data_IF_279699004079
#
_entry.id   IF_279699004079
#
_cell.length_a   1.000
_cell.length_b   1.000
_cell.length_c   1.000
_cell.angle_alpha   90.00
_cell.angle_beta   90.00
_cell.angle_gamma   90.00
#
_symmetry.space_group_name_H-M   'P 1'
#
loop_
_entity.id
_entity.type
_entity.pdbx_description
1 polymer ?
#
# COMPACT_ATOMS: atom_id res chain seq x y z
N UNK A 1 29.28 23.69 19.61
CA UNK A 1 29.15 25.03 18.71
C UNK A 1 28.56 24.55 17.71
N UNK A 2 27.27 25.10 17.81
CA UNK A 2 26.12 24.98 16.79
C UNK A 2 27.22 26.04 15.88
N UNK A 3 28.04 26.00 14.58
CA UNK A 3 27.53 26.60 13.29
C UNK A 3 26.77 27.67 12.76
N UNK A 4 26.73 28.82 12.75
CA UNK A 4 26.10 29.85 12.59
C UNK A 4 25.33 29.37 11.13
N UNK A 5 24.76 28.51 10.83
CA UNK A 5 23.85 28.58 9.62
C UNK A 5 22.42 29.33 10.28
N UNK A 6 22.08 30.12 11.00
CA UNK A 6 20.98 30.56 11.46
C UNK A 6 20.43 31.04 10.60
N UNK A 7 20.56 31.19 9.29
CA UNK A 7 19.61 31.96 8.21
C UNK A 7 19.23 30.71 7.43
N UNK A 8 19.51 29.38 7.60
CA UNK A 8 18.42 28.37 7.26
C UNK A 8 17.41 27.86 8.30
N UNK A 9 17.45 28.24 9.19
CA UNK A 9 16.49 27.69 10.62
C UNK A 9 15.07 28.40 10.05
N UNK A 10 13.97 28.05 9.70
CA UNK A 10 12.68 28.84 9.55
C UNK A 10 12.09 28.67 10.71
N UNK A 11 11.95 28.16 11.57
CA UNK A 11 11.12 27.85 12.42
C UNK A 11 11.86 26.84 13.71
N UNK A 12 11.76 27.61 14.80
CA UNK A 12 12.36 26.70 16.23
C UNK A 12 11.08 26.28 17.07
N UNK A 13 11.07 25.44 17.46
CA UNK A 13 10.04 24.99 18.95
C UNK A 13 10.38 24.36 19.73
N UNK A 14 10.08 24.96 21.05
CA UNK A 14 10.50 24.20 22.44
C UNK A 14 9.70 23.62 22.84
N UNK A 15 10.18 21.59 22.96
CA UNK A 15 9.27 20.85 23.98
C UNK A 15 9.52 20.56 25.41
N UNK A 16 9.32 21.96 26.51
CA UNK A 16 9.30 21.93 27.71
C UNK A 16 8.96 20.50 28.58
N UNK A 17 9.32 20.04 29.68
CA UNK A 17 9.34 18.45 30.03
C UNK A 17 7.36 18.04 31.28
N UNK A 18 7.09 19.62 30.74
CA UNK A 18 5.97 19.83 31.19
C UNK A 18 4.72 20.62 30.14
N UNK A 19 5.12 20.67 28.80
CA UNK A 19 4.00 20.81 27.95
C UNK A 19 3.85 19.79 26.93
N UNK A 20 2.38 19.71 27.05
CA UNK A 20 1.93 18.77 25.84
C UNK A 20 2.35 19.29 24.75
N UNK A 21 2.81 20.48 23.69
CA UNK A 21 2.59 21.06 22.94
C UNK A 21 4.09 21.79 22.43
N UNK A 22 4.21 21.92 21.71
CA UNK A 22 5.46 22.66 21.65
C UNK A 22 5.08 24.04 20.80
N UNK A 23 5.88 24.85 21.92
CA UNK A 23 5.97 26.05 21.75
C UNK A 23 7.19 27.17 20.68
N UNK A 24 6.59 27.46 19.67
CA UNK A 24 7.26 28.75 18.88
C UNK A 24 8.41 29.63 19.52
N UNK A 25 9.23 29.67 19.32
CA UNK A 25 10.22 30.39 20.06
C UNK A 25 11.34 30.95 19.34
N UNK A 26 12.15 32.02 19.25
CA UNK A 26 13.68 32.65 19.07
C UNK A 26 15.08 32.00 19.54
N UNK A 27 16.14 31.76 19.09
CA UNK A 27 17.01 32.18 19.95
C UNK A 27 17.99 33.58 19.80
N UNK A 28 18.44 33.83 21.48
CA UNK A 28 18.53 35.20 21.57
C UNK A 28 19.81 35.29 21.73
N UNK A 29 20.30 34.16 22.34
CA UNK A 29 22.07 34.38 22.84
C UNK A 29 22.28 32.23 22.82
N UNK A 30 23.82 32.57 23.30
CA UNK A 30 24.49 31.00 23.75
C UNK A 30 25.22 31.82 24.92
N UNK A 31 25.00 30.71 26.09
CA UNK A 31 25.65 30.76 27.01
C UNK A 31 26.90 29.74 27.50
N UNK A 32 27.66 30.38 28.09
CA UNK A 32 29.12 29.36 28.39
C UNK A 32 28.68 27.94 28.55
N UNK A 33 28.08 27.30 29.44
CA UNK A 33 27.58 25.93 29.47
C UNK A 33 27.27 25.24 28.50
N UNK A 34 26.94 25.40 27.59
CA UNK A 34 26.39 24.68 26.30
C UNK A 34 24.69 25.24 26.32
N UNK A 35 24.63 26.08 27.10
CA UNK A 35 22.76 26.80 27.23
C UNK A 35 22.53 27.70 25.93
N UNK A 36 21.57 27.64 25.39
CA UNK A 36 20.88 28.65 24.48
C UNK A 36 19.96 29.11 25.39
N UNK A 37 19.55 30.60 24.79
CA UNK A 37 18.39 31.51 25.49
C UNK A 37 17.27 31.57 24.50
N UNK A 38 16.38 31.06 24.92
CA UNK A 38 15.34 31.19 23.93
C UNK A 38 14.54 32.92 24.60
N UNK A 39 14.05 33.41 23.30
CA UNK A 39 12.83 34.42 23.59
C UNK A 39 11.42 33.09 23.54
N UNK A 40 10.51 33.33 24.48
CA UNK A 40 9.09 32.35 24.13
C UNK A 40 8.40 33.38 24.58
N UNK A 41 6.93 34.31 23.85
CA UNK A 41 6.20 34.55 24.14
C UNK A 41 7.15 36.00 25.23
N UNK A 42 7.91 36.57 24.75
CA UNK A 42 8.29 37.56 25.32
C UNK A 42 9.49 37.69 26.74
N UNK A 43 9.50 36.31 27.31
CA UNK A 43 10.09 35.86 28.06
C UNK A 43 11.66 35.16 27.89
N UNK A 44 12.53 35.63 28.52
CA UNK A 44 13.82 34.71 28.61
C UNK A 44 13.87 33.24 29.26
N UNK A 45 14.68 32.30 28.53
CA UNK A 45 14.17 31.07 29.09
C UNK A 45 15.80 30.95 28.45
N UNK A 46 16.47 29.99 29.64
CA UNK A 46 18.03 29.31 29.59
C UNK A 46 17.71 27.74 29.32
N UNK A 47 17.91 27.65 28.09
CA UNK A 47 17.53 25.71 28.01
C UNK A 47 18.81 25.00 27.37
N UNK A 48 18.55 23.61 27.56
CA UNK A 48 19.85 23.02 26.79
C UNK A 48 18.84 22.70 25.69
N UNK A 49 20.43 22.65 24.60
CA UNK A 49 20.16 22.18 23.25
C UNK A 49 19.25 21.28 22.91
N UNK A 50 19.56 20.07 23.50
CA UNK A 50 18.54 18.39 23.10
C UNK A 50 16.73 19.16 23.32
N UNK A 51 16.52 20.06 23.84
CA UNK A 51 15.06 20.43 24.37
C UNK A 51 14.72 20.86 23.05
N UNK A 52 15.36 21.73 22.00
CA UNK A 52 15.07 22.46 20.66
C UNK A 52 14.53 21.42 19.82
N UNK A 53 13.20 21.36 19.10
CA UNK A 53 13.40 20.71 18.01
C UNK A 53 12.95 21.10 16.91
N UNK A 54 13.90 20.84 15.65
CA UNK A 54 14.26 21.20 14.75
C UNK A 54 12.69 20.80 13.72
N UNK A 55 11.70 21.61 14.06
CA UNK A 55 10.68 21.46 13.19
C UNK A 55 10.87 21.37 11.65
N UNK A 56 12.03 21.57 11.09
CA UNK A 56 12.65 21.36 9.86
C UNK A 56 12.92 20.04 9.28
N UNK A 57 12.67 19.45 10.37
CA UNK A 57 12.68 18.01 9.86
C UNK A 57 12.63 17.35 8.49
N UNK A 58 13.58 17.30 7.70
CA UNK A 58 13.66 17.30 6.07
C UNK A 58 13.08 15.84 5.87
N UNK A 59 11.90 15.61 5.37
CA UNK A 59 11.26 14.42 5.30
C UNK A 59 12.53 13.79 4.23
N UNK A 60 12.99 12.72 4.31
CA UNK A 60 13.83 11.75 3.77
C UNK A 60 13.32 10.32 3.83
N UNK A 61 13.59 9.74 2.54
CA UNK A 61 12.65 8.45 2.34
C UNK A 61 13.06 7.68 0.86
N UNK A 62 13.21 6.60 0.23
CA UNK A 62 12.98 6.17 -0.95
C UNK A 62 11.88 5.92 -1.43
N UNK A 63 11.34 6.17 -2.44
CA UNK A 63 10.06 5.75 -2.81
C UNK A 63 10.68 4.29 -3.58
N UNK A 64 9.88 3.22 -3.69
CA UNK A 64 10.13 1.73 -4.07
C UNK A 64 8.88 1.74 -4.78
N UNK A 65 9.27 0.77 -6.07
CA UNK A 65 8.06 0.17 -6.89
C UNK A 65 8.68 -1.17 -7.88
N UNK A 66 8.07 -1.93 -7.45
CA UNK A 66 8.52 -3.64 -8.43
C UNK A 66 7.59 -4.15 -9.31
N UNK A 67 7.55 -4.21 -10.72
CA UNK A 67 6.91 -4.61 -11.59
C UNK A 67 7.23 -6.63 -11.49
N UNK A 68 5.89 -7.41 -11.55
CA UNK A 68 6.08 -8.60 -11.67
C UNK A 68 5.23 -9.46 -12.47
N UNK A 69 5.86 -10.32 -12.63
CA UNK A 69 4.42 -11.07 -13.78
C UNK A 69 3.26 -11.77 -13.83
N UNK A 70 2.52 -9.94 -12.83
CA UNK A 70 1.23 -10.29 -12.91
C UNK A 70 0.56 -11.08 -11.98
N UNK A 71 1.59 -11.45 -10.79
CA UNK A 71 1.31 -12.05 -9.94
C UNK A 71 1.32 -11.65 -8.21
N UNK A 72 1.04 -12.33 -7.30
CA UNK A 72 0.81 -11.87 -6.33
C UNK A 72 1.89 -12.97 -5.08
N UNK A 73 2.63 -13.60 -5.84
CA UNK A 73 3.44 -14.43 -5.36
C UNK A 73 4.61 -14.23 -5.39
N UNK A 74 5.59 -14.00 -4.31
CA UNK A 74 6.71 -13.58 -4.17
C UNK A 74 8.01 -14.80 -5.22
N UNK A 75 7.84 -16.00 -5.48
CA UNK A 75 8.38 -16.97 -6.13
C UNK A 75 8.65 -16.66 -7.82
N UNK A 76 7.48 -15.79 -7.97
CA UNK A 76 7.13 -15.83 -9.60
C UNK A 76 8.03 -14.67 -9.95
N UNK A 77 8.55 -13.98 -9.24
CA UNK A 77 10.12 -13.28 -9.21
C UNK A 77 9.90 -11.78 -9.70
N UNK A 78 10.63 -10.68 -9.68
CA UNK A 78 11.05 -9.44 -10.29
C UNK A 78 11.38 -9.48 -11.40
N UNK A 79 10.11 -8.60 -12.18
CA UNK A 79 10.52 -7.78 -13.49
C UNK A 79 11.31 -6.57 -13.30
N UNK A 80 11.03 -5.98 -12.60
CA UNK A 80 11.57 -3.96 -12.45
C UNK A 80 11.38 -3.77 -11.35
N UNK A 81 12.48 -2.83 -11.06
CA UNK A 81 13.17 -2.46 -9.45
C UNK A 81 13.31 -0.92 -9.85
N UNK A 82 12.44 0.02 -9.73
CA UNK A 82 12.35 1.38 -9.64
C UNK A 82 12.68 1.96 -8.13
N UNK A 83 13.66 2.87 -7.46
CA UNK A 83 13.63 3.66 -6.55
C UNK A 83 13.96 5.38 -6.97
N UNK A 84 13.18 6.45 -6.24
CA UNK A 84 13.63 7.34 -5.98
C UNK A 84 14.39 7.82 -4.60
N UNK A 85 15.00 8.27 -4.60
CA UNK A 85 15.90 9.33 -2.78
C UNK A 85 14.79 10.71 -3.21
N UNK A 86 14.35 10.68 -2.15
CA UNK A 86 13.37 12.18 -1.68
C UNK A 86 13.79 12.77 -0.71
N UNK A 87 14.20 13.85 -0.77
CA UNK A 87 14.85 14.68 0.31
C UNK A 87 13.82 16.24 0.39
N UNK A 88 12.98 16.87 1.34
CA UNK A 88 11.86 17.89 1.32
C UNK A 88 11.55 17.74 -0.37
N UNK A 89 10.42 16.46 -0.47
CA UNK A 89 10.23 16.12 -2.02
C UNK A 89 10.33 16.46 -2.89
N UNK A 90 12.08 16.36 -3.21
CA UNK A 90 12.56 16.75 -4.38
C UNK A 90 13.49 15.59 -4.21
N UNK A 91 13.54 14.81 -5.56
CA UNK A 91 14.67 13.94 -6.23
C UNK A 91 16.00 14.18 -6.14
N UNK A 92 16.52 13.13 -5.44
CA UNK A 92 18.20 13.73 -5.17
C UNK A 92 18.81 12.63 -6.06
N UNK A 93 18.49 11.49 -6.11
CA UNK A 93 18.87 10.47 -6.87
C UNK A 93 17.88 9.23 -7.02
N UNK A 94 18.06 8.47 -8.30
CA UNK A 94 17.05 7.38 -9.00
C UNK A 94 17.90 5.93 -9.37
N UNK A 95 17.20 5.23 -9.53
CA UNK A 95 17.74 3.82 -9.53
C UNK A 95 16.23 2.88 -10.48
N UNK A 96 16.83 2.77 -11.59
CA UNK A 96 15.84 1.57 -12.74
C UNK A 96 16.52 1.14 -12.64
N UNK A 97 15.66 -0.24 -12.68
CA UNK A 97 16.63 -1.49 -12.71
C UNK A 97 15.77 -2.51 -13.85
N UNK A 98 15.80 -2.77 -14.79
CA UNK A 98 15.05 -3.95 -15.70
C UNK A 98 16.13 -4.12 -16.65
N UNK A 99 15.60 -5.38 -17.38
CA UNK A 99 16.17 -5.85 -18.69
C UNK A 99 15.89 -6.10 -19.23
N UNK A 100 15.18 -5.12 -20.59
CA UNK A 100 14.46 -5.30 -21.79
C UNK A 100 14.68 -6.00 -22.84
N UNK A 101 13.80 -7.09 -23.13
CA UNK A 101 13.79 -7.90 -23.93
C UNK A 101 12.84 -7.31 -25.20
N UNK A 102 12.02 -6.47 -25.22
CA UNK A 102 11.14 -6.53 -26.10
C UNK A 102 10.22 -5.37 -25.46
N UNK A 103 10.34 -4.02 -26.49
CA UNK A 103 10.17 -2.20 -26.09
C UNK A 103 9.03 -2.38 -26.16
N UNK A 104 8.08 -2.88 -26.97
CA UNK A 104 6.40 -2.85 -27.44
C UNK A 104 5.93 -3.25 -26.74
N UNK A 105 6.33 -4.24 -26.08
CA UNK A 105 5.39 -4.90 -24.66
C UNK A 105 6.04 -3.99 -23.61
N UNK A 106 6.93 -3.44 -23.35
CA UNK A 106 6.89 -2.89 -22.14
C UNK A 106 6.42 -1.67 -22.19
N UNK A 107 5.63 -1.54 -22.87
CA UNK A 107 4.76 0.09 -23.40
C UNK A 107 3.39 -0.69 -22.50
N UNK A 108 3.42 -1.55 -22.60
CA UNK A 108 1.94 -1.98 -22.00
C UNK A 108 2.12 -2.13 -20.12
N UNK A 109 3.33 -1.74 -19.83
CA UNK A 109 3.72 -2.00 -18.06
C UNK A 109 3.26 -3.35 -17.60
N UNK A 110 3.43 -3.50 -16.40
CA UNK A 110 3.33 -4.62 -15.63
C UNK A 110 4.05 -5.80 -15.65
N UNK A 111 5.06 -5.48 -16.12
CA UNK A 111 6.83 -6.26 -16.51
C UNK A 111 6.93 -6.86 -17.84
N UNK A 112 5.89 -6.61 -18.90
CA UNK A 112 5.71 -7.35 -20.03
C UNK A 112 7.17 -6.81 -20.41
N UNK A 113 7.49 -7.90 -21.39
CA UNK A 113 8.94 -7.21 -22.59
C UNK A 113 10.07 -7.62 -21.41
N UNK A 114 9.93 -7.61 -20.27
CA UNK A 114 11.22 -8.02 -19.22
C UNK A 114 11.44 -9.11 -18.77
N UNK A 115 13.12 -9.46 -18.56
CA UNK A 115 13.71 -10.35 -17.94
C UNK A 115 13.11 -10.75 -16.68
N UNK A 116 13.56 -11.63 -16.05
CA UNK A 116 13.72 -12.00 -14.70
C UNK A 116 15.02 -11.48 -14.45
N UNK A 117 14.44 -10.50 -12.96
CA UNK A 117 15.50 -10.28 -12.46
C UNK A 117 15.99 -10.51 -11.20
N UNK A 118 15.05 -11.37 -10.95
CA UNK A 118 14.99 -10.94 -8.70
C UNK A 118 16.30 -12.14 -8.27
N UNK A 119 17.51 -12.77 -9.33
CA UNK A 119 18.41 -13.73 -9.06
C UNK A 119 19.59 -12.62 -9.40
N UNK A 120 19.32 -11.44 -10.00
CA UNK A 120 20.91 -10.78 -10.58
C UNK A 120 21.77 -10.04 -9.70
N UNK A 121 22.55 -10.60 -9.17
CA UNK A 121 23.30 -9.92 -8.34
C UNK A 121 23.82 -8.75 -8.85
N UNK A 122 23.85 -8.52 -9.78
CA UNK A 122 24.50 -6.96 -10.28
C UNK A 122 23.52 -6.42 -9.53
N UNK A 123 22.44 -6.11 -10.33
CA UNK A 123 21.24 -5.25 -10.06
C UNK A 123 20.77 -4.79 -8.18
N UNK A 124 20.84 -6.66 -8.20
CA UNK A 124 20.91 -6.64 -6.69
C UNK A 124 21.63 -5.90 -5.53
N UNK A 125 23.06 -6.20 -5.95
CA UNK A 125 24.12 -5.18 -5.88
C UNK A 125 23.50 -3.58 -5.97
N UNK A 126 23.60 -3.17 -6.58
CA UNK A 126 23.39 -1.86 -7.26
C UNK A 126 21.98 -0.75 -5.92
N UNK A 127 21.06 -1.92 -5.65
CA UNK A 127 19.72 -1.41 -5.41
C UNK A 127 20.24 -1.30 -4.02
N UNK A 128 20.96 -2.43 -3.02
CA UNK A 128 21.60 -2.52 -1.60
C UNK A 128 22.75 -1.32 -1.44
N UNK A 129 23.36 -0.81 -2.28
CA UNK A 129 24.34 -0.03 -2.59
C UNK A 129 23.44 1.60 -2.51
N UNK A 130 22.72 1.87 -3.17
CA UNK A 130 21.56 2.98 -2.75
C UNK A 130 20.60 2.96 -1.35
N UNK A 131 20.61 2.06 -0.65
CA UNK A 131 20.18 2.01 0.58
C UNK A 131 21.23 1.83 1.91
N UNK A 132 22.32 1.24 1.56
CA UNK A 132 23.55 1.53 2.34
C UNK A 132 23.74 2.81 2.47
N UNK A 133 23.92 3.97 1.14
CA UNK A 133 24.34 5.21 1.34
C UNK A 133 23.25 6.10 1.64
N UNK A 134 21.99 6.16 1.45
CA UNK A 134 21.22 7.00 1.94
C UNK A 134 20.36 6.61 3.51
N UNK A 135 20.31 5.25 3.63
CA UNK A 135 19.80 4.77 4.88
C UNK A 135 18.45 5.16 5.38
N UNK A 136 17.76 6.07 4.39
CA UNK A 136 16.44 6.19 4.35
C UNK A 136 15.39 4.98 4.81
N UNK A 137 14.21 5.14 5.18
CA UNK A 137 13.16 4.05 5.27
C UNK A 137 12.62 4.11 3.61
N UNK A 138 12.56 3.13 3.38
CA UNK A 138 11.30 2.75 2.45
C UNK A 138 9.84 3.51 2.38
N UNK A 139 9.53 3.63 1.15
CA UNK A 139 8.17 3.78 0.93
C UNK A 139 7.64 3.68 -0.59
N UNK A 140 6.25 2.54 -0.09
CA UNK A 140 5.75 2.53 -1.27
C UNK A 140 3.98 2.44 -1.09
N UNK A 141 3.52 2.19 -2.11
CA UNK A 141 1.82 2.23 -2.66
C UNK A 141 1.37 0.45 -2.26
N UNK A 142 0.83 0.29 -1.60
CA UNK A 142 0.46 -0.88 -0.42
C UNK A 142 2.26 -1.92 -0.26
N UNK A 143 2.65 -0.95 0.46
CA UNK A 143 3.96 -1.34 0.46
C UNK A 143 3.91 -3.05 1.20
N UNK A 144 3.30 -3.77 1.68
CA UNK A 144 3.11 -4.92 2.05
C UNK A 144 3.34 -5.84 1.01
N UNK A 145 3.22 -5.65 -0.12
CA UNK A 145 3.23 -5.94 -1.69
C UNK A 145 5.22 -6.29 -2.21
N UNK A 146 5.19 -4.68 -2.01
CA UNK A 146 6.99 -4.65 -2.31
C UNK A 146 7.88 -5.47 -1.39
N UNK A 147 7.74 -5.22 -0.16
CA UNK A 147 8.33 -5.38 0.38
C UNK A 147 8.08 -7.51 1.15
N UNK A 148 7.30 -8.05 0.19
CA UNK A 148 7.01 -9.14 0.38
C UNK A 148 8.26 -9.71 -0.97
N UNK A 149 8.20 -8.99 -1.78
CA UNK A 149 8.80 -10.26 -3.01
C UNK A 149 10.59 -9.39 -2.92
N UNK A 150 10.73 -7.83 -1.76
CA UNK A 150 12.34 -7.50 -2.16
C UNK A 150 13.13 -8.36 -1.11
N UNK A 151 12.00 -8.74 0.10
CA UNK A 151 12.64 -9.79 1.02
C UNK A 151 12.75 -11.32 0.60
N UNK A 152 11.77 -11.46 0.06
CA UNK A 152 11.78 -13.12 -0.26
C UNK A 152 13.03 -13.09 -1.35
N UNK A 153 13.14 -12.63 -1.88
CA UNK A 153 14.51 -12.80 -2.86
C UNK A 153 15.64 -12.14 -2.14
N UNK A 154 15.64 -11.07 -1.30
CA UNK A 154 16.76 -11.05 -0.22
C UNK A 154 17.30 -9.55 -1.15
N UNK A 155 16.78 -8.73 -1.67
CA UNK A 155 17.00 -7.21 -2.09
C UNK A 155 16.86 -6.66 -0.81
N UNK A 156 16.21 -6.81 0.31
CA UNK A 156 16.16 -5.68 1.57
C UNK A 156 16.59 -6.86 3.20
N UNK A 157 16.65 -6.08 3.77
CA UNK A 157 16.93 -6.70 4.85
C UNK A 157 15.77 -7.09 6.10
N UNK A 158 15.55 -7.84 6.78
CA UNK A 158 14.45 -8.05 7.50
C UNK A 158 14.51 -6.80 8.25
N UNK A 159 14.79 -6.11 8.84
CA UNK A 159 14.84 -4.58 9.19
C UNK A 159 14.92 -3.42 8.99
N UNK A 160 14.56 -3.68 7.55
CA UNK A 160 14.65 -2.12 6.78
C UNK A 160 13.19 -1.78 6.93
N UNK A 161 13.20 -0.88 6.83
CA UNK A 161 11.94 0.44 7.77
C UNK A 161 11.29 0.81 6.00
N UNK A 162 10.04 -0.06 6.31
CA UNK A 162 9.08 0.29 5.26
C UNK A 162 7.49 1.35 5.81
N UNK A 163 7.66 2.28 5.26
CA UNK A 163 5.85 2.98 5.12
C UNK A 163 5.40 2.55 3.89
N UNK A 164 3.76 2.43 4.28
CA UNK A 164 3.08 2.40 3.35
C UNK A 164 1.98 3.59 3.24
N UNK A 165 2.38 4.15 1.88
CA UNK A 165 1.54 5.59 1.73
C UNK A 165 -0.17 5.49 1.50
N UNK A 166 -0.53 4.16 0.86
CA UNK A 166 -2.08 3.77 0.88
C UNK A 166 -2.47 4.12 2.30
N UNK A 167 -1.51 3.12 3.31
CA UNK A 167 -2.52 3.40 4.50
C UNK A 167 -2.21 4.68 5.28
N UNK A 168 -1.50 5.34 5.07
CA UNK A 168 -0.91 6.89 5.21
C UNK A 168 -2.30 7.76 4.68
N UNK A 169 -2.05 7.35 3.42
CA UNK A 169 -3.56 8.47 3.31
C UNK A 169 -4.96 7.85 3.86
N UNK A 170 -5.36 6.56 3.98
CA UNK A 170 -6.26 6.25 5.06
C UNK A 170 -6.54 6.56 5.90
N UNK A 171 -5.79 6.48 7.01
CA UNK A 171 -5.45 7.52 8.11
C UNK A 171 -5.91 9.20 7.68
N UNK A 172 -5.42 9.91 7.25
CA UNK A 172 -5.24 11.35 7.04
C UNK A 172 -6.96 11.70 6.48
N UNK A 173 -7.35 10.84 5.16
CA UNK A 173 -8.76 11.10 4.68
C UNK A 173 -9.59 10.03 4.12
N UNK A 174 -10.61 10.15 4.25
CA UNK A 174 -11.67 8.78 3.95
C UNK A 174 -11.82 8.90 2.18
N UNK A 175 -11.37 8.48 1.44
CA UNK A 175 -11.64 8.20 0.19
C UNK A 175 -12.29 7.22 -0.38
N UNK A 176 -12.90 7.43 -1.47
CA UNK A 176 -13.63 6.40 -2.70
C UNK A 176 -12.83 5.24 -2.77
N UNK A 177 -11.33 5.36 -3.08
CA UNK A 177 -10.30 4.48 -3.61
C UNK A 177 -9.09 4.69 -3.42
N UNK A 178 -8.27 3.76 -2.69
CA UNK A 178 -6.64 4.05 -2.41
C UNK A 178 -5.88 2.97 -3.24
N UNK A 179 -6.41 3.26 -4.11
CA UNK A 179 -5.12 2.38 -6.04
C UNK A 179 -4.91 3.81 -6.47
N UNK A 180 -3.45 3.51 -6.67
CA UNK A 180 -2.57 4.79 -7.17
C UNK A 180 -2.95 5.58 -8.15
N UNK A 181 -3.86 4.73 -9.53
CA UNK A 181 -4.53 5.24 -10.15
C UNK A 181 -5.56 6.07 -9.85
N UNK A 182 -6.42 5.84 -9.16
CA UNK A 182 -7.42 6.57 -8.24
C UNK A 182 -7.33 7.78 -7.67
N UNK A 183 -5.94 7.84 -6.79
CA UNK A 183 -5.49 8.93 -6.04
C UNK A 183 -5.29 9.91 -7.28
N UNK A 184 -4.41 9.50 -7.73
CA UNK A 184 -3.71 10.78 -9.19
C UNK A 184 -4.65 11.10 -10.02
N UNK A 185 -5.91 10.61 -10.32
CA UNK A 185 -7.27 11.55 -10.66
C UNK A 185 -8.00 12.24 -9.67
N UNK A 186 -8.38 11.91 -8.61
CA UNK A 186 -8.65 12.42 -7.47
C UNK A 186 -8.46 13.95 -7.31
N UNK A 187 -6.30 13.82 -7.33
CA UNK A 187 -5.90 14.65 -6.91
C UNK A 187 -5.75 15.74 -8.13
N UNK A 188 -6.33 15.50 -9.61
CA UNK A 188 -6.03 16.22 -10.81
C UNK A 188 -4.51 16.18 -11.23
N UNK A 189 -3.61 15.10 -10.69
CA UNK A 189 -2.38 14.79 -11.14
C UNK A 189 -2.24 14.38 -12.42
N UNK A 190 -2.74 13.17 -12.92
CA UNK A 190 -2.81 12.57 -14.25
C UNK A 190 -4.08 11.29 -14.34
N UNK A 191 -4.92 11.11 -15.45
CA UNK A 191 -5.39 9.97 -15.70
C UNK A 191 -4.71 8.76 -15.99
N UNK A 192 -4.75 8.11 -15.58
CA UNK A 192 -4.44 6.37 -15.81
C UNK A 192 -3.32 6.49 -15.04
N UNK A 193 -2.83 5.13 -14.84
CA UNK A 193 -1.55 4.54 -14.39
C UNK A 193 -1.26 4.25 -15.13
N UNK A 194 1.05 4.05 -15.40
CA UNK A 194 1.45 2.97 -16.76
C UNK A 194 2.05 2.13 -16.35
N UNK A 195 1.41 1.49 -15.24
CA UNK A 195 2.38 -0.19 -14.47
C UNK A 195 3.76 -0.01 -14.95
N UNK A 196 4.48 0.85 -15.03
CA UNK A 196 5.78 1.14 -15.44
C UNK A 196 6.55 1.32 -14.52
N UNK A 197 7.42 0.59 -13.24
CA UNK A 197 7.95 1.02 -11.75
C UNK A 197 8.50 2.47 -11.76
N UNK A 198 9.37 2.66 -12.46
CA UNK A 198 9.60 4.02 -12.73
C UNK A 198 8.72 5.45 -12.50
N UNK A 199 8.16 5.04 -13.22
CA UNK A 199 6.65 6.30 -13.55
C UNK A 199 6.02 6.29 -12.36
N UNK A 200 5.45 5.08 -12.01
CA UNK A 200 4.81 4.52 -10.58
C UNK A 200 5.51 5.69 -9.41
N UNK A 201 6.67 5.17 -9.00
CA UNK A 201 7.53 6.02 -8.47
C UNK A 201 7.54 7.51 -8.70
N UNK A 202 7.54 8.14 -9.71
CA UNK A 202 7.60 9.67 -9.94
C UNK A 202 6.05 10.03 -9.35
N UNK A 203 4.91 9.56 -10.14
CA UNK A 203 3.68 9.53 -9.67
C UNK A 203 3.47 9.49 -8.26
N UNK A 204 3.50 8.58 -7.65
CA UNK A 204 3.72 8.64 -6.08
C UNK A 204 4.06 9.83 -5.44
N UNK A 205 5.44 10.15 -5.77
CA UNK A 205 6.30 11.35 -5.23
C UNK A 205 4.91 12.52 -5.71
N UNK A 206 4.87 12.57 -7.10
CA UNK A 206 3.85 14.07 -6.99
C UNK A 206 2.33 14.09 -6.50
N UNK A 207 1.84 12.53 -6.13
CA UNK A 207 0.90 12.77 -4.63
C UNK A 207 0.92 12.86 -3.81
N UNK A 208 2.57 12.59 -3.19
CA UNK A 208 2.90 12.84 -1.99
C UNK A 208 3.69 14.49 -2.00
N UNK A 209 3.62 15.08 -2.87
CA UNK A 209 4.10 16.36 -2.80
C UNK A 209 2.65 17.07 -2.08
N UNK A 210 1.44 16.83 -2.70
CA UNK A 210 0.25 17.36 -2.39
C UNK A 210 -0.44 17.11 -1.06
N UNK A 211 -0.08 15.93 -0.50
CA UNK A 211 -0.45 15.10 1.03
C UNK A 211 0.29 15.98 1.90
N UNK A 212 1.94 15.84 1.60
CA UNK A 212 2.35 15.94 2.92
C UNK A 212 2.13 15.50 4.05
N UNK A 213 2.62 13.84 4.20
CA UNK A 213 1.78 13.13 5.53
C UNK A 213 2.63 13.69 7.01
N UNK A 214 1.80 14.30 7.88
CA UNK A 214 2.90 14.22 9.07
C UNK A 214 2.88 13.10 9.68
N UNK A 215 2.44 11.88 9.27
CA UNK A 215 2.86 10.69 10.50
C UNK A 215 2.66 9.86 9.32
N UNK A 216 3.71 8.72 8.95
CA UNK A 216 3.64 7.47 8.39
C UNK A 216 2.88 6.23 9.10
N UNK A 217 2.25 5.58 8.08
CA UNK A 217 1.87 4.30 9.21
C UNK A 217 2.86 2.74 8.44
N UNK A 218 4.12 2.80 9.64
CA UNK A 218 4.97 1.95 8.90
C UNK A 218 4.40 0.78 9.23
N UNK A 219 4.82 -0.29 8.35
CA UNK A 219 4.74 -1.50 8.37
C UNK A 219 5.84 -2.23 9.83
N UNK A 220 5.07 -2.94 10.44
CA UNK A 220 5.30 -3.95 11.62
C UNK A 220 6.91 -4.62 10.83
N UNK A 221 7.77 -4.43 11.34
CA UNK A 221 9.10 -5.17 11.23
C UNK A 221 8.64 -6.91 11.85
N UNK A 222 8.85 -8.51 11.24
CA UNK A 222 8.66 -9.34 11.73
C UNK A 222 9.81 -9.56 12.81
N UNK A 223 9.49 -9.71 13.74
CA UNK A 223 10.23 -10.37 14.79
C UNK A 223 10.82 -11.56 14.30
N UNK A 224 11.72 -11.53 14.05
CA UNK A 224 12.91 -12.66 13.68
C UNK A 224 12.79 -13.52 15.00
N UNK A 225 12.28 -14.99 15.06
CA UNK A 225 12.85 -15.59 16.48
C UNK A 225 13.72 -15.63 16.36
N UNK A 226 14.66 -15.68 16.88
CA UNK A 226 16.16 -15.84 17.06
C UNK A 226 16.11 -17.27 17.61
N UNK A 227 16.13 -18.26 16.10
CA UNK A 227 16.90 -19.62 16.86
C UNK A 227 17.91 -19.48 17.74
N UNK A 228 17.30 -20.34 18.82
CA UNK A 228 18.56 -20.64 19.62
C UNK A 228 18.56 -21.67 20.00
N UNK A 229 19.98 -22.24 19.31
CA UNK A 229 20.89 -23.41 19.09
C UNK A 229 20.89 -23.91 20.63
N UNK A 230 19.91 -24.74 21.06
CA UNK A 230 20.54 -26.28 21.97
C UNK A 230 19.04 -26.92 22.60
N UNK A 231 18.86 -27.95 21.67
CA UNK A 231 18.51 -29.04 22.41
C UNK A 231 18.65 -30.01 21.68
N UNK A 232 18.98 -31.49 21.97
CA UNK A 232 18.54 -32.60 21.08
C UNK A 232 17.35 -32.84 21.69
N UNK A 233 16.39 -34.18 21.05
CA UNK A 233 15.71 -34.97 21.16
C UNK A 233 14.09 -34.53 21.14
N UNK A 234 13.73 -35.30 20.12
CA UNK A 234 11.70 -35.47 20.41
C UNK A 234 10.99 -34.71 20.24
N UNK A 235 10.30 -34.69 19.17
CA UNK A 235 8.63 -34.49 19.13
C UNK A 235 8.61 -33.67 18.51
N UNK A 236 8.83 -33.25 17.14
CA UNK A 236 8.43 -32.33 16.08
C UNK A 236 7.26 -32.20 15.38
N UNK A 237 6.20 -32.83 15.63
CA UNK A 237 5.47 -32.70 14.56
C UNK A 237 3.86 -31.87 15.03
N UNK A 238 3.87 -30.89 15.94
CA UNK A 238 2.45 -30.01 16.37
C UNK A 238 2.77 -28.63 16.73
N UNK A 239 3.56 -28.20 16.19
CA UNK A 239 4.16 -26.68 16.32
C UNK A 239 3.97 -25.80 14.90
N UNK A 240 4.26 -26.36 13.93
CA UNK A 240 4.37 -25.48 12.85
C UNK A 240 2.63 -25.30 12.27
N UNK A 241 2.09 -26.22 12.24
CA UNK A 241 0.07 -26.10 12.29
C UNK A 241 -0.34 -24.95 13.10
N UNK A 242 -0.02 -24.58 14.21
CA UNK A 242 -0.68 -23.21 15.15
C UNK A 242 0.41 -21.67 14.51
N UNK A 243 1.28 -21.55 13.56
CA UNK A 243 1.38 -20.63 13.78
C UNK A 243 0.87 -20.47 12.16
N UNK A 244 0.74 -21.11 11.02
CA UNK A 244 0.47 -21.14 10.11
C UNK A 244 -1.35 -20.57 9.71
N UNK A 245 -2.08 -20.76 11.21
CA UNK A 245 -3.41 -20.83 11.14
C UNK A 245 -3.83 -19.65 12.10
N UNK A 246 -2.33 -19.29 12.88
CA UNK A 246 -2.93 -17.26 12.97
C UNK A 246 -2.38 -16.29 12.27
N UNK A 247 -1.56 -16.86 11.49
CA UNK A 247 -1.64 -15.60 9.74
C UNK A 247 -2.75 -16.26 8.79
N UNK A 248 -2.88 -17.30 8.89
CA UNK A 248 -4.52 -17.16 7.83
C UNK A 248 -5.16 -16.29 8.66
N UNK A 249 -6.23 -16.97 9.73
CA UNK A 249 -7.08 -15.63 10.59
C UNK A 249 -6.56 -14.18 10.33
N UNK A 250 -5.04 -13.93 10.48
CA UNK A 250 -4.95 -12.38 10.73
C UNK A 250 -5.37 -12.05 8.91
N UNK A 251 -4.66 -12.63 8.10
CA UNK A 251 -4.56 -12.63 6.77
C UNK A 251 -6.70 -12.34 6.21
N UNK A 252 -7.34 -13.23 6.63
CA UNK A 252 -8.53 -13.38 6.56
C UNK A 252 -10.13 -12.48 7.23
N UNK A 253 -9.11 -11.85 8.68
CA UNK A 253 -10.00 -10.60 9.35
C UNK A 253 -9.53 -9.21 8.35
N UNK A 254 -8.20 -9.09 7.75
CA UNK A 254 -8.14 -7.96 7.06
C UNK A 254 -9.11 -7.46 5.57
N UNK A 255 -8.74 -9.15 4.86
CA UNK A 255 -9.46 -9.27 4.12
C UNK A 255 -11.32 -8.78 4.00
N UNK A 256 -11.82 -9.31 5.32
CA UNK A 256 -13.08 -9.10 5.53
C UNK A 256 -13.81 -7.83 5.94
N UNK A 257 -12.37 -7.21 6.64
CA UNK A 257 -12.76 -5.66 6.73
C UNK A 257 -12.90 -5.10 5.50
N UNK A 258 -11.97 -4.96 4.59
CA UNK A 258 -11.69 -4.36 3.57
C UNK A 258 -13.23 -5.11 2.77
N UNK A 259 -13.78 -6.30 2.59
CA UNK A 259 -14.50 -6.15 1.57
C UNK A 259 -15.91 -5.79 2.06
N UNK A 260 -16.11 -5.39 3.95
CA UNK A 260 -17.52 -5.15 4.32
C UNK A 260 -17.36 -3.74 4.25
N UNK A 261 -15.96 -2.80 4.02
CA UNK A 261 -16.00 -1.15 3.66
C UNK A 261 -16.57 -1.10 2.01
N UNK A 262 -16.05 -2.47 1.44
CA UNK A 262 -16.26 -2.03 0.03
C UNK A 262 -18.03 -1.73 -0.16
N UNK A 263 -18.39 -3.17 0.69
CA UNK A 263 -20.10 -3.46 0.38
C UNK A 263 -20.79 -2.05 0.84
N UNK A 264 -20.11 -1.73 2.05
CA UNK A 264 -20.93 -0.57 2.86
C UNK A 264 -20.85 0.63 1.70
N UNK A 265 -19.90 1.07 1.28
CA UNK A 265 -19.48 1.76 0.45
C UNK A 265 -20.61 1.95 -0.96
N UNK A 266 -20.75 0.40 -1.44
CA UNK A 266 -21.21 -0.11 -2.55
C UNK A 266 -23.26 0.32 -2.58
N UNK A 267 -23.26 -0.27 -0.87
CA UNK A 267 -25.11 0.50 -0.43
C UNK A 267 -25.21 1.81 -0.55
N UNK A 268 -24.00 2.33 0.29
CA UNK A 268 -24.36 4.22 0.32
C UNK A 268 -23.85 5.07 -1.34
N UNK A 269 -23.63 4.44 -2.50
CA UNK A 269 -23.84 4.77 -3.65
C UNK A 269 -24.00 4.04 -4.52
N UNK A 270 -25.22 4.28 -4.73
CA UNK A 270 -26.70 3.58 -5.84
C UNK A 270 -25.92 4.37 -7.06
N UNK A 271 -25.97 3.55 -8.12
CA UNK A 271 -25.40 3.86 -9.72
C UNK A 271 -27.07 4.01 -10.64
N UNK A 272 -27.81 2.60 -10.21
CA UNK A 272 -28.70 2.69 -10.52
C UNK A 272 -29.30 1.34 -10.48
N UNK A 273 -30.77 1.10 -10.13
CA UNK A 273 -31.50 0.18 -9.69
C UNK A 273 -31.96 -1.02 -11.25
N UNK A 274 -31.26 -1.52 -11.58
CA UNK A 274 -31.16 -2.44 -12.84
C UNK A 274 -31.81 -3.78 -11.80
N UNK A 275 -31.63 -3.94 -10.71
CA UNK A 275 -31.50 -5.18 -10.39
C UNK A 275 -32.35 -5.40 -9.62
N UNK A 276 -32.74 -4.58 -8.95
CA UNK A 276 -34.64 -4.10 -8.10
C UNK A 276 -34.34 -5.49 -6.92
N UNK A 277 -33.40 -5.38 -6.15
CA UNK A 277 -33.52 -6.06 -4.56
C UNK A 277 -32.92 -7.46 -5.38
N UNK A 278 -32.81 -8.10 -6.03
CA UNK A 278 -32.08 -9.44 -6.84
C UNK A 278 -31.10 -9.77 -5.92
N UNK A 279 -31.01 -11.35 -5.32
CA UNK A 279 -30.46 -11.70 -4.84
C UNK A 279 -29.23 -12.80 -5.67
N UNK A 280 -28.03 -12.03 -6.06
CA UNK A 280 -27.18 -12.09 -6.62
C UNK A 280 -25.90 -12.77 -6.06
N UNK A 281 -25.65 -14.17 -6.20
CA UNK A 281 -24.47 -14.87 -5.40
C UNK A 281 -23.20 -15.26 -6.86
N UNK A 282 -21.92 -14.56 -6.51
CA UNK A 282 -20.90 -15.30 -7.47
C UNK A 282 -19.98 -16.60 -7.13
N UNK A 283 -19.71 -17.19 -7.94
CA UNK A 283 -18.72 -17.95 -7.74
C UNK A 283 -18.06 -18.54 -8.98
N UNK A 284 -16.14 -18.99 -8.71
CA UNK A 284 -15.27 -19.57 -10.08
C UNK A 284 -14.60 -18.06 -9.61
N UNK A 285 -12.93 -18.21 -10.79
CA UNK A 285 -12.37 -16.80 -11.07
C UNK A 285 -13.26 -15.85 -11.95
N UNK A 286 -12.97 -14.96 -11.98
CA UNK A 286 -13.77 -13.69 -12.71
C UNK A 286 -12.57 -12.31 -12.72
N UNK A 287 -12.97 -11.57 -13.45
CA UNK A 287 -11.87 -10.40 -14.53
C UNK A 287 -11.93 -9.43 -13.18
N UNK A 288 -12.84 -9.79 -12.15
CA UNK A 288 -12.64 -8.98 -10.46
C UNK A 288 -13.00 -9.85 -9.57
N UNK A 289 -12.34 -9.66 -8.34
CA UNK A 289 -12.45 -10.11 -7.25
C UNK A 289 -13.83 -10.38 -7.16
N UNK A 290 -14.37 -11.21 -5.90
CA UNK A 290 -15.81 -11.72 -5.53
C UNK A 290 -16.32 -10.66 -5.28
N UNK A 291 -15.42 -9.92 -3.38
CA UNK A 291 -15.75 -8.53 -3.42
C UNK A 291 -15.86 -7.51 -4.16
N UNK A 292 -15.08 -7.29 -5.27
CA UNK A 292 -15.31 -6.08 -6.26
C UNK A 292 -17.08 -6.54 -7.05
N UNK A 293 -16.68 -7.69 -7.68
CA UNK A 293 -18.31 -8.39 -8.25
C UNK A 293 -19.52 -8.07 -7.55
N UNK A 294 -19.38 -8.43 -5.96
CA UNK A 294 -20.68 -8.33 -5.07
C UNK A 294 -20.66 -6.58 -4.91
N UNK A 295 -20.11 -5.66 -4.73
CA UNK A 295 -19.98 -4.50 -4.77
C UNK A 295 -20.46 -3.74 -5.60
N UNK A 296 -19.92 -4.47 -7.01
CA UNK A 296 -20.73 -3.64 -8.41
C UNK A 296 -22.23 -4.02 -8.74
N UNK A 297 -22.60 -5.25 -8.38
CA UNK A 297 -23.73 -5.67 -8.20
C UNK A 297 -24.69 -4.67 -7.38
N UNK A 298 -24.16 -4.67 -6.05
CA UNK A 298 -25.36 -3.49 -5.25
C UNK A 298 -25.14 -2.32 -5.41
N UNK A 299 -24.32 -1.88 -6.10
CA UNK A 299 -23.99 -0.51 -7.10
C UNK A 299 -25.51 -0.29 -7.94
N UNK A 300 -25.81 -1.44 -8.53
CA UNK A 300 -26.64 -1.51 -9.80
C UNK A 300 -27.81 -2.15 -9.03
N UNK A 301 -28.52 -2.07 -7.93
CA UNK A 301 -29.29 -2.59 -6.82
C UNK A 301 -29.38 -3.88 -6.40
N UNK A 302 -28.74 -4.80 -6.71
CA UNK A 302 -28.74 -5.94 -6.03
C UNK A 302 -28.61 -5.72 -4.81
N UNK A 303 -28.89 -7.14 -3.93
CA UNK A 303 -28.46 -7.93 -2.60
C UNK A 303 -27.62 -9.01 -3.07
N UNK A 304 -26.41 -8.48 -2.74
CA UNK A 304 -25.18 -9.85 -3.17
C UNK A 304 -24.55 -10.51 -1.53
N UNK A 305 -25.56 -11.76 -1.29
CA UNK A 305 -25.02 -12.40 -0.13
C UNK A 305 -24.18 -13.28 -0.52
N UNK A 306 -22.89 -14.10 0.62
CA UNK A 306 -21.66 -15.00 -0.11
C UNK A 306 -22.23 -16.21 -0.54
N UNK A 307 -23.49 -16.64 0.29
CA UNK A 307 -24.20 -17.79 0.01
C UNK A 307 -25.10 -18.21 -0.86
N UNK A 308 -25.59 -19.41 -1.41
CA UNK A 308 -26.24 -19.75 -2.51
C UNK A 308 -27.95 -19.85 -1.33
N UNK A 309 -29.14 -19.50 -1.62
CA UNK A 309 -29.85 -19.88 -0.70
C UNK A 309 -31.15 -20.59 -1.36
N UNK A 310 -32.47 -20.74 -0.83
CA UNK A 310 -33.31 -20.68 -1.56
C UNK A 310 -34.35 -19.24 -2.09
N UNK A 311 -33.72 -17.93 -1.83
CA UNK A 311 -34.34 -16.79 -1.93
C UNK A 311 -33.34 -16.36 -3.32
N UNK A 312 -32.11 -17.36 -3.40
CA UNK A 312 -31.29 -16.54 -4.45
C UNK A 312 -32.19 -16.48 -6.15
N UNK A 313 -31.51 -15.28 -6.85
CA UNK A 313 -32.52 -15.41 -7.61
C UNK A 313 -30.94 -15.58 -9.13
N UNK A 314 -30.01 -15.05 -9.05
CA UNK A 314 -28.96 -15.31 -9.39
C UNK A 314 -27.68 -16.11 -9.05
N UNK A 315 -27.29 -16.73 -10.05
CA UNK A 315 -25.67 -17.53 -9.97
C UNK A 315 -24.83 -16.61 -11.10
N UNK A 316 -23.88 -16.35 -10.71
CA UNK A 316 -22.77 -15.76 -11.53
C UNK A 316 -21.62 -16.44 -11.90
N UNK A 317 -21.46 -17.28 -13.18
CA UNK A 317 -19.93 -17.70 -12.55
C UNK A 317 -18.98 -17.85 -13.78
N UNK A 318 -17.99 -17.44 -13.09
CA UNK A 318 -16.37 -17.08 -13.29
C UNK A 318 -15.74 -18.88 -14.09
N UNK A 319 -14.76 -18.79 -14.49
CA UNK A 319 -13.74 -19.95 -14.34
C UNK A 319 -13.86 -20.55 -13.17
N UNK A 320 -13.62 -22.65 -13.55
CA UNK A 320 -13.65 -23.17 -12.38
C UNK A 320 -14.43 -22.59 -11.36
N UNK A 321 -15.71 -22.70 -11.85
CA UNK A 321 -16.99 -22.29 -10.78
C UNK A 321 -17.17 -24.04 -9.87
N UNK A 322 -17.00 -23.93 -8.70
CA UNK A 322 -17.41 -24.51 -7.95
C UNK A 322 -18.37 -25.50 -8.08
N UNK A 323 -18.46 -26.59 -7.92
CA UNK A 323 -19.47 -28.08 -8.32
C UNK A 323 -20.21 -27.70 -7.24
N UNK A 324 -20.14 -27.87 -6.28
CA UNK A 324 -21.02 -27.52 -4.94
C UNK A 324 -22.40 -26.48 -5.22
N UNK A 325 -21.63 -25.32 -5.29
CA UNK A 325 -22.76 -24.52 -5.86
C UNK A 325 -23.74 -24.25 -7.47
N UNK A 326 -22.69 -24.96 -7.87
CA UNK A 326 -23.86 -25.34 -9.34
C UNK A 326 -24.78 -26.31 -9.16
N UNK A 327 -24.47 -27.52 -8.30
CA UNK A 327 -25.54 -28.26 -8.40
C UNK A 327 -26.50 -27.59 -7.23
N UNK A 328 -26.15 -27.34 -6.47
CA UNK A 328 -27.50 -26.54 -5.44
C UNK A 328 -27.80 -25.39 -6.16
N UNK A 329 -27.17 -24.57 -6.98
CA UNK A 329 -28.39 -23.74 -8.04
C UNK A 329 -29.37 -24.77 -9.11
N UNK A 330 -28.79 -25.41 -9.90
CA UNK A 330 -29.39 -26.16 -10.07
C UNK A 330 -30.69 -27.13 -9.23
N UNK A 331 -30.73 -27.33 -8.58
CA UNK A 331 -31.59 -28.04 -7.42
C UNK A 331 -32.61 -27.18 -7.28
N UNK A 332 -32.02 -25.64 -6.83
CA UNK A 332 -33.05 -24.64 -6.67
C UNK A 332 -33.76 -23.65 -7.75
N UNK A 333 -33.54 -24.31 -8.99
CA UNK A 333 -34.06 -23.63 -10.17
C UNK A 333 -33.30 -21.98 -9.91
N UNK A 334 -32.29 -21.66 -9.92
CA UNK A 334 -31.58 -20.22 -9.77
C UNK A 334 -31.13 -20.28 -11.05
N UNK A 335 -31.31 -19.04 -11.79
CA UNK A 335 -30.81 -18.87 -12.96
C UNK A 335 -29.31 -18.50 -12.93
N UNK A 336 -28.69 -19.39 -13.99
CA UNK A 336 -27.14 -19.50 -14.06
C UNK A 336 -26.68 -18.75 -15.22
N UNK A 337 -25.70 -17.42 -14.90
CA UNK A 337 -25.13 -16.40 -16.27
C UNK A 337 -23.62 -16.64 -15.97
N UNK A 338 -22.94 -16.31 -17.00
CA UNK A 338 -21.82 -16.17 -16.99
C UNK A 338 -21.21 -14.77 -16.73
N UNK A 339 -20.08 -14.37 -16.07
CA UNK A 339 -19.66 -12.74 -16.22
C UNK A 339 -20.14 -11.85 -17.45
N UNK A 340 -19.83 -12.62 -18.37
CA UNK A 340 -19.69 -11.80 -19.71
C UNK A 340 -21.94 -11.26 -19.82
N UNK A 341 -22.62 -12.13 -19.57
CA UNK A 341 -23.74 -11.96 -19.50
C UNK A 341 -23.97 -10.75 -18.22
N UNK A 342 -23.46 -11.23 -17.27
CA UNK A 342 -23.33 -9.95 -16.13
C UNK A 342 -23.34 -9.02 -16.54
N UNK A 343 -21.95 -8.40 -17.03
CA UNK A 343 -21.63 -7.30 -17.77
C UNK A 343 -22.75 -6.87 -18.88
N UNK A 344 -22.85 -7.39 -19.25
CA UNK A 344 -23.83 -7.33 -20.69
C UNK A 344 -25.53 -6.52 -20.41
N UNK A 345 -25.75 -7.29 -19.09
CA UNK A 345 -26.91 -6.86 -18.59
C UNK A 345 -26.69 -5.42 -17.94
N UNK A 346 -25.67 -4.97 -17.22
CA UNK A 346 -25.45 -3.64 -16.60
C UNK A 346 -24.79 -2.76 -17.90
N UNK A 347 -24.51 -3.15 -18.90
CA UNK A 347 -23.87 -2.13 -19.75
C UNK A 347 -25.26 -2.20 -20.62
N UNK A 348 -26.37 -3.18 -20.95
CA UNK A 348 -27.41 -2.68 -22.26
C UNK A 348 -28.20 -1.47 -21.20
N UNK A 349 -28.30 -1.77 -20.14
CA UNK A 349 -29.28 -0.21 -19.26
C UNK A 349 -29.18 0.78 -18.88
N UNK A 350 -27.48 0.95 -18.96
CA UNK A 350 -26.94 2.17 -19.02
C UNK A 350 -26.39 2.80 -19.89
N UNK A 351 -26.85 2.16 -21.49
CA UNK A 351 -26.50 2.19 -22.95
C UNK A 351 -27.98 3.00 -23.42
N UNK A 352 -29.08 2.78 -22.70
CA UNK A 352 -30.38 3.29 -22.80
C UNK A 352 -30.96 4.72 -22.36
N UNK A 353 -30.13 5.56 -21.81
CA UNK A 353 -29.73 6.69 -21.71
C UNK A 353 -29.40 7.26 -22.69
#
# INVERSE_FOLDING_TARGET
>A
IISPKANEIKELYYKGAYTKDSVKCDIVGIVDNNEIILNINDELHSIHPDYLLDMQKKERFIIVDIETPRSFSPADGIREVAAVVVEDYRVIDTLHLAIITDEEKYKNGYGDGLEAIEENEELKTQFKNLLKKYKYPLVAHNASFDRNFLSYWGWVDDKQEFYCSMNTIKQKEVLPSYKLVNLLEYYNIKKGQSHNALQDVLDLLDLLKIIKPERWCALSISRSVSKNDNKQGKDATKSSAKSNSFRKFAKDKEKVAEEKEMIEFAKNNLIKDIFNKKKIVFTGDMSKSRAEMRATAIRYGADSPTSISGKTNILVIGEEAGKSKLEKAKQLGIEIINEDEFWNIINKETSME
#
